data_IF_633276611324
#
_entry.id   IF_633276611324
#
_cell.length_a   1.000
_cell.length_b   1.000
_cell.length_c   1.000
_cell.angle_alpha   90.00
_cell.angle_beta   90.00
_cell.angle_gamma   90.00
#
_symmetry.space_group_name_H-M   'P 1'
#
loop_
_entity.id
_entity.type
_entity.pdbx_description
1 polymer ?
#
# COMPACT_ATOMS: atom_id res chain seq x y z
N UNK A 1 -3.99 26.53 12.94
CA UNK A 1 -2.82 25.91 13.13
C UNK A 1 -2.98 24.89 14.00
N UNK A 2 -3.58 24.81 15.44
CA UNK A 2 -3.43 24.00 16.68
C UNK A 2 -4.34 22.57 16.32
N UNK A 3 -5.84 22.72 15.79
CA UNK A 3 -6.37 22.04 15.51
C UNK A 3 -6.11 20.85 14.54
N UNK A 4 -5.20 21.05 13.57
CA UNK A 4 -4.62 20.70 12.43
C UNK A 4 -3.82 19.93 12.48
N UNK A 5 -2.56 20.82 12.77
CA UNK A 5 -1.74 19.94 14.05
C UNK A 5 -2.17 18.43 14.82
N UNK A 6 -2.68 18.93 15.93
CA UNK A 6 -3.68 17.60 16.70
C UNK A 6 -4.33 16.64 16.23
N UNK A 7 -4.89 17.23 14.87
CA UNK A 7 -5.45 15.77 14.18
C UNK A 7 -4.29 15.16 13.42
N UNK A 8 -3.92 15.54 12.75
CA UNK A 8 -2.39 15.10 12.18
C UNK A 8 -1.59 14.22 12.63
N UNK A 9 -1.21 14.57 14.33
CA UNK A 9 -0.62 13.64 15.01
C UNK A 9 -1.56 12.50 15.75
N UNK A 10 -3.15 12.49 16.06
CA UNK A 10 -3.81 12.03 16.10
C UNK A 10 -4.05 10.59 14.87
N UNK A 11 -3.78 10.80 13.98
CA UNK A 11 -4.04 10.53 12.84
C UNK A 11 -2.54 9.46 12.65
N UNK A 12 -1.74 9.66 12.63
CA UNK A 12 -0.10 9.26 12.64
C UNK A 12 -0.45 8.52 13.88
N UNK A 13 -0.69 8.29 15.10
CA UNK A 13 -0.62 7.98 16.06
C UNK A 13 -1.30 6.56 15.82
N UNK A 14 -3.10 6.75 15.26
CA UNK A 14 -3.74 5.58 14.83
C UNK A 14 -3.28 4.51 13.48
N UNK A 15 -2.22 5.17 13.32
CA UNK A 15 -2.22 4.53 11.59
C UNK A 15 -0.64 3.86 12.04
N UNK A 16 -0.06 4.42 13.27
CA UNK A 16 1.51 3.55 13.71
C UNK A 16 0.50 2.48 14.22
N UNK A 17 0.14 2.71 15.29
CA UNK A 17 -0.51 1.77 16.43
C UNK A 17 -1.61 0.62 16.04
N UNK A 18 -1.88 1.28 14.85
CA UNK A 18 -2.83 0.10 13.85
C UNK A 18 -1.69 -0.48 12.95
N UNK A 19 -1.08 -0.16 12.35
CA UNK A 19 0.63 -1.19 12.46
C UNK A 19 1.54 -2.16 13.04
N UNK A 20 1.12 -1.53 14.22
CA UNK A 20 1.63 -2.54 15.48
C UNK A 20 0.82 -3.21 15.66
N UNK A 21 -0.40 -3.57 15.76
CA UNK A 21 -1.36 -4.46 16.23
C UNK A 21 -1.44 -5.73 15.34
N UNK A 22 -1.89 -5.35 13.92
CA UNK A 22 -1.15 -6.08 12.97
C UNK A 22 -0.15 -6.88 12.99
N UNK A 23 1.01 -5.95 12.99
CA UNK A 23 1.87 -7.18 13.34
C UNK A 23 2.46 -8.25 14.55
N UNK A 24 1.63 -7.97 15.27
CA UNK A 24 1.58 -8.20 16.65
C UNK A 24 0.37 -9.58 16.00
N UNK A 25 -0.46 -9.47 15.46
CA UNK A 25 -1.38 -10.39 15.18
C UNK A 25 -1.01 -11.41 13.87
N UNK A 26 -0.19 -10.93 12.99
CA UNK A 26 0.32 -11.32 12.19
C UNK A 26 1.24 -12.30 12.62
N UNK A 27 2.22 -12.21 13.51
CA UNK A 27 3.28 -12.96 14.75
C UNK A 27 2.45 -13.53 15.55
N UNK A 28 1.61 -13.71 15.41
CA UNK A 28 0.59 -14.47 16.62
C UNK A 28 -0.03 -15.80 15.46
N UNK A 29 -0.62 -15.84 14.60
CA UNK A 29 -0.79 -16.60 13.92
C UNK A 29 0.03 -17.46 12.83
N UNK A 30 1.22 -16.74 12.14
CA UNK A 30 2.30 -17.15 11.52
C UNK A 30 3.63 -17.43 11.91
N UNK A 31 3.54 -17.31 13.54
CA UNK A 31 4.71 -17.24 14.09
C UNK A 31 6.03 -17.08 13.39
N UNK A 32 7.42 -17.13 13.59
CA UNK A 32 8.16 -17.09 12.89
C UNK A 32 8.77 -18.44 12.07
N UNK A 33 8.67 -18.24 10.59
CA UNK A 33 8.41 -18.98 10.19
C UNK A 33 9.22 -19.06 8.11
N UNK A 34 8.99 -19.92 7.57
CA UNK A 34 9.23 -19.87 5.95
C UNK A 34 8.15 -18.89 5.17
N UNK A 35 6.88 -19.36 5.87
CA UNK A 35 5.39 -17.96 5.58
C UNK A 35 5.95 -16.58 6.10
N UNK A 36 5.50 -16.40 7.25
CA UNK A 36 6.44 -15.12 7.27
C UNK A 36 7.20 -14.36 6.66
N UNK A 37 8.37 -14.96 6.52
CA UNK A 37 9.52 -14.60 5.77
C UNK A 37 8.92 -13.87 4.73
N UNK A 38 8.66 -14.90 3.60
CA UNK A 38 8.10 -14.72 2.13
C UNK A 38 7.02 -13.71 2.67
N UNK A 39 5.71 -13.36 3.23
CA UNK A 39 5.15 -12.39 3.39
C UNK A 39 5.74 -11.13 3.59
N UNK A 40 6.65 -10.71 4.65
CA UNK A 40 7.25 -9.89 5.28
C UNK A 40 8.61 -9.01 3.50
N UNK A 41 8.90 -10.40 3.18
CA UNK A 41 9.56 -9.68 2.08
C UNK A 41 8.48 -9.58 1.03
N UNK A 42 7.68 -9.88 0.43
CA UNK A 42 6.81 -9.86 -0.58
C UNK A 42 5.98 -8.52 -0.67
N UNK A 43 5.80 -7.52 1.03
CA UNK A 43 5.11 -6.45 1.05
C UNK A 43 6.25 -5.35 1.10
N UNK A 44 7.65 -5.71 1.03
CA UNK A 44 8.44 -4.51 0.19
C UNK A 44 8.00 -4.01 -1.29
N UNK A 45 7.78 -5.08 -1.96
CA UNK A 45 8.03 -4.68 -3.40
C UNK A 45 6.81 -3.53 -3.84
N UNK A 46 5.79 -3.78 -2.89
CA UNK A 46 4.66 -2.48 -3.41
C UNK A 46 4.55 -1.63 -2.58
N UNK A 47 5.00 -1.63 -1.38
CA UNK A 47 5.56 -0.54 -0.53
C UNK A 47 6.70 0.24 -1.21
N UNK A 48 7.99 -0.06 -1.68
CA UNK A 48 8.51 0.42 -2.47
C UNK A 48 8.13 1.72 -3.60
N UNK A 49 7.01 1.21 -4.23
CA UNK A 49 6.17 1.74 -5.09
C UNK A 49 5.76 2.93 -5.03
N UNK A 50 4.99 2.37 -3.47
CA UNK A 50 4.04 3.27 -2.48
C UNK A 50 4.99 4.67 -2.05
N UNK A 51 5.97 4.22 -1.39
CA UNK A 51 6.95 5.37 -1.17
C UNK A 51 6.90 6.55 -2.27
N UNK A 52 7.62 5.85 -2.95
CA UNK A 52 8.14 6.38 -4.60
C UNK A 52 6.68 7.37 -4.79
N UNK A 53 5.52 6.38 -5.36
CA UNK A 53 4.42 7.21 -5.35
C UNK A 53 3.20 8.02 -5.25
N UNK A 54 3.32 7.76 -3.42
CA UNK A 54 1.89 7.86 -2.89
C UNK A 54 2.00 8.56 -1.30
N UNK A 55 3.57 7.74 -0.92
CA UNK A 55 3.68 9.36 0.43
C UNK A 55 4.14 10.76 0.50
N UNK A 56 3.07 11.33 -0.39
CA UNK A 56 2.83 12.71 -0.14
C UNK A 56 3.67 13.81 -1.34
N UNK A 57 4.62 12.84 -1.91
CA UNK A 57 5.07 13.61 -3.06
C UNK A 57 4.30 14.32 -4.11
N UNK A 58 3.46 13.21 -4.68
CA UNK A 58 2.53 13.43 -5.41
C UNK A 58 1.40 14.78 -5.31
N UNK A 59 0.72 14.70 -3.62
CA UNK A 59 0.17 15.84 -2.47
C UNK A 59 0.60 16.86 -2.79
N UNK A 60 2.27 16.66 -2.76
CA UNK A 60 2.83 18.19 -2.20
C UNK A 60 3.07 18.82 -3.49
N UNK A 61 3.25 17.77 -4.47
CA UNK A 61 3.02 18.72 -5.78
C UNK A 61 2.02 19.23 -6.77
N UNK A 62 0.71 18.48 -6.18
CA UNK A 62 -0.24 18.89 -6.95
C UNK A 62 -1.28 19.57 -6.38
N UNK A 63 -1.13 19.52 -4.72
CA UNK A 63 -1.63 21.40 -4.09
C UNK A 63 -1.67 22.28 -4.85
N UNK A 64 -0.24 22.77 -4.61
CA UNK A 64 0.03 24.19 -5.08
C UNK A 64 0.08 24.63 -6.83
N UNK A 65 -0.11 23.49 -7.40
CA UNK A 65 0.03 23.32 -9.06
C UNK A 65 -1.40 23.44 -9.34
N UNK A 66 -2.33 22.32 -8.55
CA UNK A 66 -3.76 22.89 -8.79
C UNK A 66 -4.21 24.52 -8.13
N UNK A 67 -3.56 24.69 -7.48
CA UNK A 67 -4.19 25.91 -7.12
C UNK A 67 -3.67 27.38 -7.49
N UNK A 68 -2.58 27.22 -8.22
CA UNK A 68 -2.09 28.00 -8.99
C UNK A 68 -2.80 28.17 -10.52
N UNK A 69 -2.56 27.05 -11.03
CA UNK A 69 -4.29 26.56 -12.25
C UNK A 69 -5.64 27.42 -12.22
N UNK A 70 -5.99 26.68 -10.89
CA UNK A 70 -7.05 27.27 -10.84
C UNK A 70 -7.37 29.05 -10.57
N UNK A 71 -6.42 29.91 -10.20
CA UNK A 71 -6.40 31.39 -10.03
C UNK A 71 -5.93 32.14 -11.22
N UNK A 72 -4.79 31.19 -12.18
CA UNK A 72 -4.58 31.58 -13.54
C UNK A 72 -5.17 31.24 -14.93
N UNK A 73 -5.49 30.12 -14.55
CA UNK A 73 -6.66 29.63 -15.86
C UNK A 73 -7.92 29.02 -15.56
N UNK A 74 -8.46 29.35 -14.37
CA UNK A 74 -10.05 29.09 -14.26
C UNK A 74 -10.18 27.38 -13.30
N UNK A 75 -10.80 27.20 -13.20
CA UNK A 75 -11.61 26.13 -12.10
C UNK A 75 -11.39 24.71 -13.26
N UNK A 76 -12.01 25.17 -14.20
CA UNK A 76 -12.23 24.42 -15.09
C UNK A 76 -10.40 23.56 -15.50
N UNK A 77 -10.08 24.39 -15.99
CA UNK A 77 -8.51 23.82 -15.89
C UNK A 77 -7.84 23.31 -15.38
N UNK A 78 -8.21 23.88 -13.47
CA UNK A 78 -7.77 22.90 -12.39
C UNK A 78 -7.73 21.64 -12.28
N UNK A 79 -9.27 21.02 -12.48
CA UNK A 79 -9.80 19.88 -12.83
C UNK A 79 -9.59 19.11 -14.18
N UNK A 80 -8.81 19.36 -15.00
CA UNK A 80 -8.71 18.85 -16.59
C UNK A 80 -7.01 18.57 -15.97
N UNK A 81 -6.19 19.29 -15.02
CA UNK A 81 -5.29 18.86 -14.47
C UNK A 81 -5.29 17.77 -13.29
N UNK A 82 -6.09 17.83 -12.65
CA UNK A 82 -6.37 16.83 -11.60
C UNK A 82 -6.78 15.05 -12.57
N UNK A 83 -7.41 15.59 -13.56
CA UNK A 83 -7.67 14.22 -14.25
C UNK A 83 -7.13 14.06 -15.08
N UNK A 84 -6.46 14.54 -15.43
CA UNK A 84 -4.61 14.76 -16.50
C UNK A 84 -3.73 13.50 -15.15
N UNK A 85 -3.76 13.81 -14.00
CA UNK A 85 -2.86 13.10 -13.10
C UNK A 85 -3.41 11.46 -13.01
N UNK A 86 -4.63 11.57 -12.58
CA UNK A 86 -5.51 10.17 -12.50
C UNK A 86 -5.19 9.31 -13.77
N UNK A 87 -5.15 10.10 -15.10
CA UNK A 87 -5.18 9.31 -15.87
C UNK A 87 -3.67 8.67 -16.10
N UNK A 88 -3.01 9.51 -15.95
CA UNK A 88 -1.37 9.37 -16.19
C UNK A 88 -0.86 8.22 -15.17
N UNK A 89 -1.60 8.42 -13.55
CA UNK A 89 -1.27 7.42 -12.59
C UNK A 89 -1.91 6.23 -12.56
N UNK A 90 -3.13 6.05 -13.32
CA UNK A 90 -3.72 4.95 -13.97
C UNK A 90 -3.01 4.14 -15.26
N UNK A 91 -2.35 5.39 -15.78
CA UNK A 91 -1.26 4.23 -16.77
C UNK A 91 -0.17 3.55 -16.09
N UNK A 92 1.00 4.46 -15.67
CA UNK A 92 2.20 4.09 -14.29
C UNK A 92 1.60 3.04 -14.06
N UNK A 93 0.45 2.75 -12.94
CA UNK A 93 0.63 1.73 -12.18
C UNK A 93 0.01 0.86 -13.08
N UNK A 94 -1.17 0.65 -14.54
CA UNK A 94 -1.18 -0.47 -15.37
C UNK A 94 0.54 -1.34 -15.40
N UNK A 95 1.43 -0.34 -15.46
CA UNK A 95 2.84 -0.93 -16.29
C UNK A 95 3.10 -1.70 -15.25
N UNK A 96 3.68 -0.81 -14.17
CA UNK A 96 4.15 -1.55 -13.08
C UNK A 96 3.57 -2.51 -12.40
N UNK A 97 1.98 -2.60 -12.09
CA UNK A 97 1.39 -3.65 -12.20
C UNK A 97 1.61 -4.91 -12.65
N UNK A 98 1.69 -4.84 -13.93
CA UNK A 98 2.31 -5.72 -15.13
C UNK A 98 3.32 -6.26 -14.72
N UNK A 99 4.36 -5.51 -14.62
CA UNK A 99 6.10 -5.63 -14.25
C UNK A 99 5.73 -6.33 -13.18
N UNK A 100 5.59 -6.11 -12.41
CA UNK A 100 5.07 -6.97 -10.61
C UNK A 100 4.95 -8.31 -10.64
N UNK A 101 3.29 -8.34 -11.70
CA UNK A 101 3.22 -10.09 -11.85
C UNK A 101 3.60 -10.74 -12.70
N UNK A 102 4.47 -10.16 -13.77
CA UNK A 102 5.55 -10.87 -15.07
C UNK A 102 6.49 -11.16 -14.44
N UNK A 103 7.25 -10.35 -13.66
CA UNK A 103 8.81 -10.12 -13.03
C UNK A 103 8.85 -10.75 -11.62
N UNK A 104 8.00 -11.37 -11.09
CA UNK A 104 7.53 -11.32 -9.53
C UNK A 104 8.92 -12.07 -9.10
N UNK A 105 9.50 -12.94 -9.21
CA UNK A 105 10.78 -14.02 -8.69
C UNK A 105 11.97 -13.19 -9.22
N UNK A 106 11.86 -11.78 -9.88
CA UNK A 106 13.13 -11.36 -10.06
C UNK A 106 12.92 -10.19 -9.02
N UNK A 107 11.90 -9.52 -8.45
CA UNK A 107 11.47 -8.90 -7.37
C UNK A 107 11.69 -9.03 -5.96
N UNK A 108 11.31 -10.40 -5.81
CA UNK A 108 12.11 -11.15 -4.89
C UNK A 108 13.58 -11.66 -4.65
N UNK A 109 14.24 -11.42 -5.56
CA UNK A 109 15.84 -11.70 -5.76
C UNK A 109 16.03 -10.09 -5.75
N UNK A 110 15.56 -9.14 -6.12
CA UNK A 110 15.82 -7.18 -5.52
C UNK A 110 15.91 -7.54 -4.09
N UNK A 111 14.49 -7.67 -3.45
CA UNK A 111 14.19 -7.18 -2.13
C UNK A 111 14.79 -8.19 -0.64
N UNK A 112 14.96 -9.63 -1.27
CA UNK A 112 14.87 -10.45 -0.46
C UNK A 112 16.30 -11.68 -1.27
N UNK A 113 17.23 -11.01 -1.67
CA UNK A 113 18.61 -11.79 -1.74
C UNK A 113 19.07 -13.03 -0.94
N UNK A 114 18.89 -12.98 0.56
CA UNK A 114 18.97 -14.40 1.43
C UNK A 114 18.43 -15.29 0.69
N UNK A 115 16.79 -14.64 -0.29
CA UNK A 115 15.90 -16.48 -0.43
C UNK A 115 16.63 -16.79 -1.68
N UNK A 116 17.90 -16.97 -2.01
CA UNK A 116 18.08 -17.65 -3.24
C UNK A 116 18.80 -19.38 -3.08
N UNK A 117 19.14 -19.36 -1.89
CA UNK A 117 19.57 -20.87 -1.25
C UNK A 117 18.11 -21.78 -1.09
N UNK A 118 16.87 -21.05 -0.94
CA UNK A 118 15.53 -21.71 -0.58
C UNK A 118 14.61 -21.36 -1.73
N UNK A 119 14.38 -22.86 -2.85
CA UNK A 119 13.51 -22.36 -3.79
C UNK A 119 11.76 -22.19 -3.41
N UNK A 120 11.73 -23.08 -1.88
CA UNK A 120 10.03 -22.81 -1.79
C UNK A 120 9.91 -21.52 -1.25
N UNK A 121 11.14 -20.48 -0.09
CA UNK A 121 10.89 -19.10 0.23
C UNK A 121 10.87 -18.40 -1.22
N UNK A 122 10.91 -18.33 -2.25
CA UNK A 122 11.45 -18.02 -3.45
C UNK A 122 10.02 -17.87 -4.31
N UNK A 123 9.49 -19.38 -4.58
CA UNK A 123 7.97 -19.28 -5.15
C UNK A 123 6.80 -18.95 -4.51
N UNK A 124 6.97 -18.63 -3.23
CA UNK A 124 6.02 -18.13 -2.06
C UNK A 124 5.80 -16.71 -1.96
N UNK A 125 7.42 -16.52 -2.04
CA UNK A 125 7.33 -14.77 -1.75
C UNK A 125 6.66 -14.32 -3.66
N UNK A 126 7.34 -14.64 -4.72
CA UNK A 126 6.80 -14.55 -5.87
C UNK A 126 5.14 -14.46 -6.02
N UNK A 127 4.54 -15.34 -5.59
CA UNK A 127 3.17 -15.78 -5.29
C UNK A 127 2.91 -14.54 -4.85
N UNK A 128 2.91 -14.04 -3.31
CA UNK A 128 2.63 -13.51 -2.75
C UNK A 128 2.38 -11.46 -3.38
N UNK A 129 3.73 -11.92 -3.96
CA UNK A 129 3.92 -10.53 -4.73
C UNK A 129 2.94 -10.17 -5.81
N UNK A 130 2.81 -11.29 -6.51
CA UNK A 130 1.25 -11.32 -7.51
C UNK A 130 0.18 -11.25 -6.63
N UNK A 131 -0.37 -11.37 -5.36
CA UNK A 131 -1.66 -11.41 -5.06
C UNK A 131 -1.62 -9.99 -4.28
N UNK A 132 -0.49 -9.40 -4.03
CA UNK A 132 -0.46 -7.89 -3.13
C UNK A 132 -0.02 -7.06 -4.31
N UNK A 133 0.37 -7.21 -5.87
CA UNK A 133 0.49 -6.43 -6.54
C UNK A 133 -1.13 -5.48 -6.73
N UNK A 134 -2.12 -6.11 -7.10
CA UNK A 134 -3.67 -4.95 -7.16
C UNK A 134 -3.72 -4.28 -5.48
N UNK A 135 -3.22 -4.46 -4.68
CA UNK A 135 -3.12 -3.65 -3.59
C UNK A 135 -2.42 -2.17 -3.63
N UNK A 136 -1.03 -1.89 -4.67
CA UNK A 136 -0.46 -0.97 -5.06
C UNK A 136 -1.48 0.03 -5.81
N UNK A 137 -2.50 -0.61 -6.29
CA UNK A 137 -3.33 0.26 -7.27
C UNK A 137 -4.36 1.02 -6.44
N UNK A 138 -4.47 0.04 -5.48
CA UNK A 138 -5.98 0.77 -4.82
C UNK A 138 -5.09 2.02 -3.89
N UNK A 139 -3.98 1.68 -3.20
CA UNK A 139 -3.14 2.56 -2.42
C UNK A 139 -2.88 3.85 -3.14
N UNK A 140 -2.32 3.97 -4.00
CA UNK A 140 -2.04 5.09 -5.04
C UNK A 140 -3.01 5.95 -5.36
N UNK A 141 -4.20 5.37 -6.25
CA UNK A 141 -5.38 5.79 -6.06
C UNK A 141 -6.22 6.49 -5.43
N UNK A 142 -6.18 6.07 -3.54
CA UNK A 142 -6.23 6.63 -3.08
C UNK A 142 -5.66 8.42 -2.29
N UNK A 143 -4.33 7.74 -2.59
CA UNK A 143 -3.23 9.19 -2.43
C UNK A 143 -3.46 10.00 -3.41
N UNK A 144 -3.75 9.79 -4.71
CA UNK A 144 -4.48 10.62 -5.83
C UNK A 144 -5.91 11.50 -5.12
N UNK A 145 -6.64 10.72 -4.70
CA UNK A 145 -8.07 11.41 -4.45
C UNK A 145 -7.89 11.75 -3.00
N UNK A 146 -6.95 11.79 -2.39
CA UNK A 146 -6.35 12.28 -0.70
C UNK A 146 -5.98 13.51 -0.79
N UNK A 147 -4.80 13.77 -1.97
CA UNK A 147 -4.64 14.60 -3.00
C UNK A 147 -5.90 15.69 -3.57
N UNK A 148 -6.61 15.56 -3.94
CA UNK A 148 -8.11 16.11 -4.40
C UNK A 148 -8.74 16.75 -3.27
N UNK A 149 -8.93 15.92 -2.32
CA UNK A 149 -9.45 16.38 -0.82
C UNK A 149 -8.73 17.31 -0.42
N UNK A 150 -7.65 17.28 -0.31
CA UNK A 150 -6.70 18.31 0.45
C UNK A 150 -6.76 19.66 -0.31
N UNK A 151 -7.34 19.64 -1.02
CA UNK A 151 -7.46 20.90 -2.26
C UNK A 151 -8.61 21.10 -1.51
N UNK A 152 -9.90 20.77 -1.70
CA UNK A 152 -10.74 20.85 -1.10
C UNK A 152 -10.94 20.96 0.54
N UNK A 153 -9.98 21.36 1.28
CA UNK A 153 -9.88 21.90 2.48
C UNK A 153 -10.39 20.27 3.64
N UNK A 154 -10.29 19.05 2.78
CA UNK A 154 -10.44 17.87 3.49
C UNK A 154 -9.21 16.75 3.90
N UNK A 155 -8.30 17.29 5.06
CA UNK A 155 -7.34 16.83 5.19
C UNK A 155 -7.71 15.44 6.50
N UNK A 156 -8.58 15.45 6.94
CA UNK A 156 -8.47 14.29 8.10
C UNK A 156 -9.02 12.93 7.36
N UNK A 157 -9.32 12.67 6.13
CA UNK A 157 -9.97 11.45 5.70
C UNK A 157 -8.96 10.80 4.95
N UNK A 158 -7.89 12.03 4.06
CA UNK A 158 -6.89 11.13 3.58
C UNK A 158 -5.43 10.17 4.76
N UNK A 159 -5.90 11.36 5.73
CA UNK A 159 -4.49 10.78 6.74
C UNK A 159 -5.09 9.65 7.34
N UNK A 160 -6.37 9.06 7.11
CA UNK A 160 -6.62 7.86 7.89
C UNK A 160 -6.94 6.28 7.32
N UNK A 161 -6.59 6.67 6.05
CA UNK A 161 -6.86 6.22 5.11
C UNK A 161 -5.81 4.61 5.15
N UNK A 162 -4.83 5.15 5.50
CA UNK A 162 -3.72 3.91 6.20
C UNK A 162 -4.01 2.81 6.85
N UNK A 163 -5.13 3.72 7.54
CA UNK A 163 -5.22 3.24 9.14
C UNK A 163 -5.86 1.39 8.84
N UNK A 164 -7.39 1.91 7.60
CA UNK A 164 -8.23 1.16 6.95
C UNK A 164 -7.23 -0.27 6.09
N UNK A 165 -6.30 0.25 5.64
CA UNK A 165 -5.86 -1.46 5.35
C UNK A 165 -4.89 -2.60 6.10
N UNK A 166 -4.50 -1.48 7.58
CA UNK A 166 -4.21 -2.53 9.08
C UNK A 166 -5.37 -3.01 9.53
N UNK A 167 -6.52 -2.34 9.45
CA UNK A 167 -7.69 -2.90 9.87
C UNK A 167 -8.15 -4.77 8.84
N UNK A 168 -7.98 -4.00 7.73
CA UNK A 168 -8.42 -5.13 6.86
C UNK A 168 -6.84 -6.65 6.58
N UNK A 169 -6.26 -6.20 6.69
CA UNK A 169 -5.14 -7.28 7.19
C UNK A 169 -5.40 -8.08 8.28
N UNK A 170 -5.67 -7.51 9.99
CA UNK A 170 -6.42 -8.01 10.99
C UNK A 170 -7.88 -8.52 10.69
N UNK A 171 -8.48 -7.92 9.92
CA UNK A 171 -9.69 -8.81 9.76
C UNK A 171 -9.39 -10.21 9.10
N UNK A 172 -9.02 -10.04 8.07
CA UNK A 172 -8.44 -10.76 7.24
C UNK A 172 -7.41 -12.45 8.13
N UNK A 173 -7.06 -11.63 9.03
CA UNK A 173 -5.92 -12.55 9.69
C UNK A 173 -7.79 -13.27 10.74
N UNK A 174 -8.15 -12.81 11.38
CA UNK A 174 -9.54 -13.20 12.19
C UNK A 174 -10.51 -14.27 11.28
N UNK A 175 -10.86 -13.76 10.05
CA UNK A 175 -11.84 -14.57 9.43
C UNK A 175 -10.87 -15.84 8.58
N UNK A 176 -10.00 -16.05 8.74
CA UNK A 176 -9.16 -17.16 7.80
C UNK A 176 -8.93 -18.09 8.81
N UNK A 177 -9.30 -18.04 10.80
CA UNK A 177 -9.16 -18.47 11.43
C UNK A 177 -7.83 -19.52 11.95
N UNK A 178 -7.76 -20.25 13.03
CA UNK A 178 -6.48 -20.38 13.38
C UNK A 178 -5.49 -20.91 12.61
N UNK A 179 -3.91 -20.89 12.56
CA UNK A 179 -3.48 -21.53 11.45
C UNK A 179 -3.59 -23.05 11.07
N UNK A 180 -4.22 -24.11 12.30
CA UNK A 180 -4.32 -25.48 12.61
C UNK A 180 -5.38 -26.01 11.21
N UNK A 181 -6.18 -24.82 11.04
CA UNK A 181 -7.17 -24.33 10.39
C UNK A 181 -6.78 -24.22 8.72
N UNK A 182 -5.75 -23.69 8.59
CA UNK A 182 -4.97 -23.53 7.31
C UNK A 182 -4.32 -24.73 6.75
N UNK A 183 -3.62 -25.29 7.59
CA UNK A 183 -2.37 -26.11 7.24
C UNK A 183 -3.07 -27.31 6.88
N UNK A 184 -4.69 -27.85 7.47
CA UNK A 184 -5.82 -29.00 7.20
C UNK A 184 -6.27 -28.73 5.30
N UNK A 185 -5.71 -27.44 5.06
CA UNK A 185 -6.94 -26.99 3.60
C UNK A 185 -5.65 -26.82 2.63
N UNK A 186 -4.32 -27.05 2.66
CA UNK A 186 -3.41 -26.84 1.99
C UNK A 186 -2.62 -28.01 1.53
N UNK A 187 -2.23 -28.56 0.18
CA UNK A 187 -1.61 -29.48 -0.44
C UNK A 187 -0.06 -29.60 0.10
N UNK A 188 0.23 -28.37 0.26
CA UNK A 188 1.52 -27.46 0.32
C UNK A 188 2.69 -28.37 1.42
N UNK A 189 2.05 -28.79 2.42
CA UNK A 189 2.15 -29.53 3.71
C UNK A 189 2.50 -31.16 3.58
N UNK A 190 2.04 -31.80 2.56
CA UNK A 190 1.97 -33.17 2.68
C UNK A 190 2.31 -33.58 1.30
#
# INVERSE_FOLDING_TARGET
MTRHALAAGAASGLTRLSGLIREVVFAAFFGAGVETDAFVAAQRVPNLFRDLFAEGSMSNAFVPNFAKTAEKDGIEAAWALANALLGLTLLVLGVLLMMMIIFAKAWVFIVAAGFYSVPAKVELTANLVRILAPFLAAVSMASVFGGMLNVRGKFFLPMVAPAAFNVAIILGCLLAGPIETITTLSPIYT
#
